data_IF_335995066901
#
_entry.id   IF_335995066901
#
_cell.length_a   1.000
_cell.length_b   1.000
_cell.length_c   1.000
_cell.angle_alpha   90.00
_cell.angle_beta   90.00
_cell.angle_gamma   90.00
#
_symmetry.space_group_name_H-M   'P 1'
#
loop_
_entity.id
_entity.type
_entity.pdbx_description
1 polymer ?
#
# COMPACT_ATOMS: atom_id res chain seq x y z
N UNK A 1 3.37 18.03 -7.68
CA UNK A 1 1.67 18.32 -7.81
C UNK A 1 1.41 16.82 -7.66
N UNK A 2 0.54 16.58 -6.84
CA UNK A 2 0.21 14.64 -6.92
C UNK A 2 -0.82 14.37 -7.85
N UNK A 3 -0.18 13.22 -8.30
CA UNK A 3 -0.74 13.22 -9.37
C UNK A 3 -1.99 11.92 -9.25
N UNK A 4 -3.15 12.69 -8.72
CA UNK A 4 -4.25 11.96 -8.27
C UNK A 4 -4.83 10.78 -9.43
N UNK A 5 -4.69 10.78 -10.14
CA UNK A 5 -5.39 10.45 -11.26
C UNK A 5 -4.19 9.26 -11.84
N UNK A 6 -5.30 7.59 -11.96
CA UNK A 6 -3.89 7.04 -12.93
C UNK A 6 -5.07 6.25 -14.35
N UNK A 7 -4.16 5.90 -15.59
CA UNK A 7 -4.86 4.59 -16.27
C UNK A 7 -4.22 3.07 -16.18
N UNK A 8 -4.80 2.42 -15.89
CA UNK A 8 -4.18 1.26 -15.47
C UNK A 8 -4.44 0.55 -16.77
N UNK A 9 -3.44 -0.06 -17.23
CA UNK A 9 -3.33 -1.16 -18.43
C UNK A 9 -2.85 -2.30 -18.52
N UNK A 10 -3.85 -3.17 -18.31
CA UNK A 10 -3.51 -4.37 -18.14
C UNK A 10 -3.43 -5.38 -19.39
N UNK A 11 -2.15 -5.67 -19.87
CA UNK A 11 -2.10 -6.47 -20.99
C UNK A 11 -2.30 -7.78 -21.25
N UNK A 12 -2.88 -8.38 -21.54
CA UNK A 12 -4.09 -9.72 -21.56
C UNK A 12 -3.28 -10.97 -22.68
N UNK A 13 -2.03 -11.61 -21.90
CA UNK A 13 -2.04 -13.57 -21.98
C UNK A 13 -1.93 -14.45 -21.02
N UNK A 14 -2.55 -14.40 -19.98
CA UNK A 14 -2.07 -15.43 -19.03
C UNK A 14 -2.13 -17.13 -19.69
N UNK A 15 -3.44 -16.84 -20.69
CA UNK A 15 -3.16 -18.56 -21.46
C UNK A 15 -1.98 -18.66 -22.36
N UNK A 16 -0.78 -17.43 -22.82
CA UNK A 16 0.11 -17.36 -23.72
C UNK A 16 0.90 -16.52 -23.29
N UNK A 17 1.28 -16.15 -22.17
CA UNK A 17 2.73 -15.34 -21.70
C UNK A 17 3.23 -14.53 -22.52
N UNK A 18 3.16 -13.26 -22.66
CA UNK A 18 4.03 -12.21 -23.88
C UNK A 18 4.96 -13.28 -24.89
N UNK A 19 4.55 -13.58 -25.83
CA UNK A 19 5.60 -13.65 -26.94
C UNK A 19 6.66 -12.63 -26.65
N UNK A 20 8.01 -12.95 -27.69
CA UNK A 20 8.97 -11.99 -27.14
C UNK A 20 8.34 -10.76 -28.18
N UNK A 21 7.62 -11.26 -29.34
CA UNK A 21 7.42 -9.92 -30.25
C UNK A 21 6.11 -9.24 -29.31
N UNK A 22 5.35 -9.93 -28.75
CA UNK A 22 4.09 -8.67 -27.56
C UNK A 22 5.09 -8.23 -27.20
N UNK A 23 6.55 -8.38 -26.43
CA UNK A 23 6.63 -7.58 -25.56
C UNK A 23 7.22 -6.53 -25.63
N UNK A 24 7.88 -6.73 -27.14
CA UNK A 24 8.64 -5.59 -28.02
C UNK A 24 7.76 -4.33 -28.64
N UNK A 25 6.32 -5.01 -29.02
CA UNK A 25 5.67 -3.95 -29.05
C UNK A 25 4.66 -3.28 -27.90
N UNK A 26 4.89 -4.26 -26.93
CA UNK A 26 4.42 -2.91 -25.73
C UNK A 26 5.73 -2.16 -25.04
N UNK A 27 6.98 -2.69 -25.50
CA UNK A 27 7.56 -1.48 -25.19
C UNK A 27 7.61 -0.38 -25.96
N UNK A 28 7.24 -0.58 -27.57
CA UNK A 28 6.87 0.45 -28.17
C UNK A 28 5.94 1.06 -27.90
N UNK A 29 4.75 0.38 -27.42
CA UNK A 29 3.54 0.78 -26.93
C UNK A 29 4.12 2.48 -25.57
N UNK A 30 4.43 1.86 -24.82
CA UNK A 30 5.47 2.32 -23.95
C UNK A 30 5.83 3.92 -24.28
N UNK A 31 6.66 3.71 -25.06
CA UNK A 31 7.76 4.67 -25.70
C UNK A 31 6.80 6.08 -26.32
N UNK A 32 5.93 4.94 -27.32
CA UNK A 32 4.96 5.88 -27.77
C UNK A 32 3.77 6.74 -27.01
N UNK A 33 3.46 6.30 -25.91
CA UNK A 33 2.72 6.44 -25.26
C UNK A 33 3.49 7.98 -24.39
N UNK A 34 4.18 8.23 -24.20
CA UNK A 34 5.35 9.05 -23.42
C UNK A 34 5.52 10.31 -24.32
N UNK A 35 6.02 9.76 -25.52
CA UNK A 35 6.05 10.63 -26.89
C UNK A 35 5.06 11.29 -27.56
N UNK A 36 3.57 10.77 -27.19
CA UNK A 36 2.68 11.30 -27.50
C UNK A 36 1.68 12.53 -26.36
N UNK A 37 2.05 12.03 -25.30
CA UNK A 37 1.19 12.36 -23.87
C UNK A 37 2.40 13.88 -23.56
N UNK A 38 3.23 13.90 -23.96
CA UNK A 38 4.05 14.87 -23.52
C UNK A 38 4.41 14.65 -21.48
N UNK A 39 4.94 15.90 -21.12
CA UNK A 39 5.42 15.76 -19.93
C UNK A 39 4.59 16.07 -18.98
N UNK A 40 3.15 16.40 -18.90
CA UNK A 40 1.93 16.05 -17.97
C UNK A 40 1.31 14.79 -17.66
N UNK A 41 1.86 13.15 -18.18
CA UNK A 41 1.79 12.14 -17.72
C UNK A 41 2.69 11.18 -17.69
N UNK A 42 2.67 10.62 -16.74
CA UNK A 42 4.04 10.39 -15.66
C UNK A 42 4.00 8.95 -16.43
N UNK A 43 4.69 7.77 -17.28
CA UNK A 43 4.36 6.71 -18.02
C UNK A 43 4.85 6.25 -17.24
N UNK A 44 4.75 4.77 -16.67
CA UNK A 44 5.68 3.61 -15.66
C UNK A 44 4.82 2.43 -16.07
N UNK A 45 5.82 1.68 -16.07
CA UNK A 45 5.73 -0.17 -16.37
C UNK A 45 6.12 -0.89 -15.48
N UNK A 46 5.11 -2.34 -15.05
CA UNK A 46 5.83 -3.33 -14.61
C UNK A 46 5.02 -4.06 -14.64
N UNK A 47 6.07 -4.75 -15.10
CA UNK A 47 5.79 -6.29 -15.75
C UNK A 47 4.70 -6.27 -17.11
N UNK A 48 3.50 -6.34 -17.36
CA UNK A 48 2.70 -6.59 -17.91
C UNK A 48 1.53 -5.29 -17.71
N UNK A 49 2.04 -4.76 -16.66
CA UNK A 49 1.07 -3.64 -16.53
C UNK A 49 1.77 -2.25 -16.72
N UNK A 50 0.81 -1.29 -17.74
CA UNK A 50 1.04 0.08 -17.52
C UNK A 50 0.71 1.01 -16.60
N UNK A 51 1.13 1.81 -16.01
CA UNK A 51 0.08 2.87 -15.45
C UNK A 51 0.48 4.14 -15.82
N UNK A 52 -0.67 5.08 -16.58
CA UNK A 52 -0.19 6.57 -16.42
C UNK A 52 -0.99 7.12 -15.77
N UNK A 53 -0.20 8.42 -15.09
CA UNK A 53 -0.60 8.87 -14.37
C UNK A 53 -0.79 10.83 -14.46
N UNK A 54 -1.54 11.01 -14.42
CA UNK A 54 -2.25 12.08 -14.52
C UNK A 54 -2.35 13.35 -13.36
N UNK A 55 -2.43 14.62 -13.33
CA UNK A 55 -2.66 15.29 -12.42
C UNK A 55 -4.34 16.35 -12.47
N UNK A 56 -5.15 15.73 -13.00
CA UNK A 56 -6.36 16.12 -13.54
C UNK A 56 -7.01 15.51 -14.49
N UNK A 57 -8.72 14.71 -14.15
CA UNK A 57 -9.30 14.13 -14.74
C UNK A 57 -9.36 14.41 -16.33
N UNK A 58 -9.45 15.46 -17.14
CA UNK A 58 -9.33 15.68 -18.39
C UNK A 58 -8.05 14.51 -19.23
N UNK A 59 -6.98 15.02 -18.34
CA UNK A 59 -5.62 14.43 -18.81
C UNK A 59 -5.49 13.09 -19.01
N UNK A 60 -6.12 12.42 -18.18
CA UNK A 60 -6.39 10.87 -17.75
C UNK A 60 -7.34 10.41 -18.29
N UNK A 61 -8.48 11.16 -18.96
CA UNK A 61 -9.35 10.67 -19.73
C UNK A 61 -8.52 10.73 -21.36
N UNK A 62 -7.98 11.63 -21.74
CA UNK A 62 -7.28 12.23 -23.39
C UNK A 62 -5.91 10.68 -23.08
N UNK A 63 -5.48 10.19 -21.92
CA UNK A 63 -4.68 9.51 -22.25
C UNK A 63 -4.96 7.96 -22.14
N UNK A 64 -6.52 7.79 -21.63
CA UNK A 64 -7.06 6.69 -21.52
C UNK A 64 -7.57 6.34 -23.08
N UNK A 65 -8.10 7.35 -23.84
CA UNK A 65 -8.48 7.62 -25.50
C UNK A 65 -7.24 7.18 -26.34
N UNK A 66 -6.22 7.46 -26.03
CA UNK A 66 -4.82 7.19 -26.53
C UNK A 66 -4.52 5.80 -26.71
N UNK A 67 -4.56 5.61 -25.42
CA UNK A 67 -3.88 4.07 -25.08
C UNK A 67 -4.89 3.03 -25.55
N UNK A 68 -5.99 3.47 -25.71
CA UNK A 68 -7.23 2.14 -26.33
C UNK A 68 -6.82 2.52 -27.86
N UNK A 69 -6.55 3.57 -28.45
CA UNK A 69 -6.39 4.06 -29.70
C UNK A 69 -5.18 2.64 -30.18
N UNK A 70 -4.21 2.83 -29.16
CA UNK A 70 -2.80 2.52 -29.65
C UNK A 70 -2.98 0.81 -29.99
N UNK A 71 -3.69 0.46 -28.56
CA UNK A 71 -3.44 -1.20 -28.51
C UNK A 71 -4.34 -1.67 -29.76
N UNK A 72 -5.24 -1.13 -29.72
CA UNK A 72 -6.19 -1.27 -31.27
C UNK A 72 -5.13 -1.51 -32.05
N UNK A 73 -4.42 -0.19 -32.86
CA UNK A 73 -3.48 -0.24 -33.73
C UNK A 73 -2.24 -1.22 -33.96
N UNK A 74 -1.85 -1.96 -32.78
CA UNK A 74 -0.97 -2.91 -32.42
C UNK A 74 -1.41 -3.99 -32.21
N UNK A 75 -3.07 -3.93 -32.84
CA UNK A 75 -3.99 -5.37 -32.20
C UNK A 75 -3.71 -6.22 -30.99
N UNK A 76 -3.34 -5.68 -30.17
CA UNK A 76 -2.92 -5.92 -28.61
C UNK A 76 -4.76 -6.11 -28.16
N UNK A 77 -4.91 -7.11 -27.15
CA UNK A 77 -6.13 -7.11 -26.09
C UNK A 77 -5.40 -6.16 -24.84
N UNK A 78 -6.02 -5.55 -24.26
CA UNK A 78 -5.85 -5.26 -22.91
C UNK A 78 -7.05 -5.15 -21.85
N UNK A 79 -7.09 -4.66 -20.54
CA UNK A 79 -8.10 -4.39 -19.72
C UNK A 79 -7.32 -2.82 -19.49
N UNK A 80 -8.23 -2.07 -19.55
CA UNK A 80 -7.80 -0.82 -19.55
C UNK A 80 -8.96 -0.32 -18.59
N UNK A 81 -8.58 0.53 -16.96
CA UNK A 81 -9.16 1.11 -16.31
C UNK A 81 -8.78 2.18 -15.87
N UNK A 82 -9.64 3.40 -15.41
CA UNK A 82 -9.62 4.55 -15.11
C UNK A 82 -9.72 5.08 -13.90
N UNK A 83 -8.34 4.89 -12.79
CA UNK A 83 -8.89 5.23 -11.31
C UNK A 83 -8.24 6.55 -10.97
N UNK A 84 -8.67 6.72 -9.61
CA UNK A 84 -8.33 8.20 -8.98
C UNK A 84 -8.26 7.49 -7.73
N UNK A 85 -6.78 8.28 -6.87
CA UNK A 85 -6.32 7.79 -5.41
C UNK A 85 -8.04 8.54 -4.52
N UNK A 86 -8.34 7.43 -3.55
CA UNK A 86 -9.18 8.03 -2.54
C UNK A 86 -8.35 8.30 -1.38
N UNK A 87 -8.58 9.69 -1.56
CA UNK A 87 -7.33 9.95 0.00
C UNK A 87 -7.99 9.49 1.95
N UNK A 88 -9.51 9.43 1.78
CA UNK A 88 -9.67 9.08 3.09
C UNK A 88 -9.18 7.30 3.08
N UNK A 89 -10.03 6.61 2.07
CA UNK A 89 -9.81 5.12 1.68
C UNK A 89 -8.49 4.75 1.81
N UNK A 90 -7.25 5.88 1.33
CA UNK A 90 -6.07 5.34 0.75
C UNK A 90 -5.37 4.55 -0.58
N UNK A 91 -6.72 4.41 -0.91
CA UNK A 91 -6.86 3.11 -2.20
C UNK A 91 -7.24 3.78 -3.49
N UNK A 92 -6.64 3.05 -4.85
CA UNK A 92 -6.90 3.49 -5.91
C UNK A 92 -8.08 3.33 -6.53
N UNK A 93 -9.26 4.26 -6.54
CA UNK A 93 -10.85 3.56 -6.63
C UNK A 93 -11.13 3.97 -8.35
N UNK A 94 -12.42 2.92 -8.84
CA UNK A 94 -12.38 3.11 -10.21
C UNK A 94 -12.88 5.21 -10.09
N UNK A 95 -13.03 5.92 -10.99
CA UNK A 95 -13.53 7.07 -11.43
C UNK A 95 -15.06 7.23 -10.66
N UNK A 96 -15.97 6.40 -11.27
CA UNK A 96 -17.55 6.23 -10.25
C UNK A 96 -17.38 6.08 -9.08
N UNK A 97 -16.66 5.89 -8.26
CA UNK A 97 -16.48 6.00 -6.49
C UNK A 97 -16.56 6.94 -6.34
N UNK A 98 -18.04 7.73 -5.89
CA UNK A 98 -17.78 9.53 -5.52
C UNK A 98 -16.92 9.38 -4.14
N UNK A 99 -16.32 10.21 -4.38
CA UNK A 99 -15.90 10.74 -2.79
C UNK A 99 -16.56 11.50 -2.36
N UNK A 100 -15.83 11.57 -0.58
CA UNK A 100 -17.02 11.90 0.37
C UNK A 100 -16.73 13.78 0.10
N UNK A 101 -18.61 13.49 0.37
CA UNK A 101 -18.89 15.77 0.14
C UNK A 101 -18.70 16.24 1.01
N UNK A 102 -19.10 15.74 2.37
CA UNK A 102 -19.28 16.14 3.49
C UNK A 102 -18.18 15.24 4.81
N UNK A 103 -18.26 16.53 6.21
CA UNK A 103 -17.34 16.12 6.81
C UNK A 103 -18.50 14.86 7.35
N UNK A 104 -19.11 14.51 7.54
CA UNK A 104 -19.60 13.62 7.94
C UNK A 104 -19.55 12.53 6.98
N UNK A 105 -19.19 11.86 5.85
CA UNK A 105 -19.31 11.05 5.40
C UNK A 105 -17.71 10.95 5.33
N UNK A 106 -16.73 11.69 5.28
CA UNK A 106 -15.52 11.46 5.36
C UNK A 106 -15.27 10.76 6.96
N UNK A 107 -15.79 11.63 8.01
CA UNK A 107 -15.27 10.50 9.50
C UNK A 107 -16.27 9.01 9.25
N UNK A 108 -17.50 8.59 8.25
CA UNK A 108 -18.00 7.67 8.21
C UNK A 108 -16.94 6.38 7.45
N UNK A 109 -16.38 6.80 6.70
CA UNK A 109 -15.35 5.92 5.81
C UNK A 109 -14.32 5.94 6.14
N UNK A 110 -13.82 6.72 7.05
CA UNK A 110 -12.17 6.99 7.77
C UNK A 110 -12.69 5.38 8.85
N UNK A 111 -13.54 6.20 9.81
CA UNK A 111 -14.11 4.93 10.69
C UNK A 111 -14.57 3.68 10.09
N UNK A 112 -14.82 3.30 9.17
CA UNK A 112 -15.01 1.99 7.81
C UNK A 112 -13.56 1.31 7.39
N UNK A 113 -12.94 2.19 7.55
CA UNK A 113 -11.18 2.15 6.88
C UNK A 113 -10.75 1.07 8.02
N UNK A 114 -10.76 2.05 9.18
CA UNK A 114 -9.76 2.10 10.23
C UNK A 114 -10.26 0.53 11.10
N UNK A 115 -11.81 0.03 10.85
CA UNK A 115 -12.42 -1.19 11.63
C UNK A 115 -12.58 -2.03 10.48
N UNK A 116 -12.02 -2.22 9.08
CA UNK A 116 -11.01 -2.76 7.97
C UNK A 116 -10.08 -3.39 8.29
N UNK A 117 -9.61 -2.42 8.56
CA UNK A 117 -7.70 -2.89 9.09
C UNK A 117 -7.41 -3.38 10.20
N UNK A 118 -7.98 -3.32 11.65
CA UNK A 118 -8.43 -3.80 12.42
C UNK A 118 -8.84 -5.15 12.29
N UNK A 119 -9.18 -5.48 11.46
CA UNK A 119 -10.41 -7.25 11.10
C UNK A 119 -9.17 -8.05 10.47
N UNK A 120 -8.49 -7.07 9.39
CA UNK A 120 -7.30 -7.10 9.16
C UNK A 120 -5.98 -7.80 9.61
N UNK A 121 -5.90 -7.40 10.43
CA UNK A 121 -4.60 -7.22 11.79
C UNK A 121 -4.91 -8.47 12.53
N UNK A 122 -6.22 -8.12 13.29
CA UNK A 122 -6.65 -8.91 14.24
C UNK A 122 -6.78 -10.74 13.47
N UNK A 123 -6.70 -10.63 11.79
CA UNK A 123 -6.87 -12.09 11.08
C UNK A 123 -5.51 -12.91 10.79
N UNK A 124 -4.80 -11.54 10.29
CA UNK A 124 -3.10 -12.08 9.89
C UNK A 124 -2.39 -12.01 10.91
N UNK A 125 -2.60 -10.84 11.89
CA UNK A 125 -1.55 -11.01 13.34
C UNK A 125 -0.60 -9.85 12.55
N UNK A 126 -0.80 -9.04 11.79
CA UNK A 126 0.38 -8.12 11.31
C UNK A 126 -0.73 -6.71 11.74
N UNK A 127 0.35 -5.82 12.52
CA UNK A 127 -0.29 -4.36 12.76
C UNK A 127 0.58 -3.38 12.19
N UNK A 128 0.30 -2.37 11.72
CA UNK A 128 0.50 -1.03 11.20
C UNK A 128 1.61 -0.67 12.43
N UNK A 129 1.14 -0.61 13.56
CA UNK A 129 1.69 -0.38 14.63
C UNK A 129 2.01 -1.41 15.76
N UNK A 130 3.17 -1.15 16.45
CA UNK A 130 3.52 -1.78 17.91
C UNK A 130 4.27 -1.29 18.88
N UNK A 131 4.17 -2.01 19.66
CA UNK A 131 4.82 -1.30 20.82
C UNK A 131 5.96 -2.41 21.07
N UNK A 132 7.41 -1.63 20.95
CA UNK A 132 8.37 -2.40 20.99
C UNK A 132 9.08 -2.58 22.53
N UNK A 133 9.43 -4.07 23.46
CA UNK A 133 9.39 -3.83 24.40
C UNK A 133 11.34 -4.47 24.65
N UNK A 134 12.29 -3.85 24.92
CA UNK A 134 13.70 -4.47 25.08
C UNK A 134 13.92 -4.77 26.70
N UNK A 135 13.80 -6.09 27.04
CA UNK A 135 13.81 -6.55 28.54
C UNK A 135 15.64 -7.07 29.07
N UNK A 136 15.52 -6.79 30.18
CA UNK A 136 16.69 -7.49 30.68
C UNK A 136 17.09 -8.62 30.23
N UNK A 137 15.93 -9.50 30.49
CA UNK A 137 16.41 -10.99 30.07
C UNK A 137 15.15 -11.86 29.50
N UNK A 138 15.82 -12.66 28.96
CA UNK A 138 14.87 -13.85 28.04
C UNK A 138 13.75 -14.17 29.04
N UNK A 139 14.26 -14.35 29.77
CA UNK A 139 12.74 -15.66 31.01
C UNK A 139 11.79 -13.85 31.19
N UNK A 140 11.99 -13.20 31.40
CA UNK A 140 11.14 -11.63 31.63
C UNK A 140 10.69 -11.90 30.45
N UNK A 141 11.17 -12.15 29.20
CA UNK A 141 10.48 -11.28 28.30
C UNK A 141 9.68 -12.34 27.46
N UNK A 142 9.56 -13.88 27.79
CA UNK A 142 9.04 -14.95 27.85
C UNK A 142 7.78 -14.80 28.99
N UNK A 143 8.25 -14.69 29.97
CA UNK A 143 6.72 -14.41 30.77
C UNK A 143 5.69 -13.25 30.68
N UNK A 144 6.87 -12.09 30.14
CA UNK A 144 5.69 -11.09 29.61
C UNK A 144 5.18 -11.45 28.43
N UNK A 145 5.38 -11.72 27.77
CA UNK A 145 4.70 -12.45 26.11
C UNK A 145 4.04 -13.18 26.43
N UNK A 146 4.00 -14.04 27.25
CA UNK A 146 2.72 -14.90 27.53
C UNK A 146 1.88 -14.47 28.50
N UNK A 147 1.74 -13.42 29.54
CA UNK A 147 0.59 -13.03 29.75
C UNK A 147 -0.05 -11.49 28.98
N UNK A 148 0.65 -10.89 28.27
CA UNK A 148 0.49 -10.28 27.27
C UNK A 148 -0.92 -10.86 26.45
N UNK A 149 -0.26 -12.56 25.67
CA UNK A 149 -0.89 -13.17 25.10
C UNK A 149 -2.44 -13.54 25.75
N UNK A 150 -2.28 -14.18 26.88
CA UNK A 150 -3.41 -14.24 27.77
C UNK A 150 -4.74 -13.74 27.65
N UNK A 151 -3.96 -12.07 27.82
CA UNK A 151 -4.87 -10.80 27.63
C UNK A 151 -5.16 -10.48 26.82
N UNK A 152 -4.78 -12.08 25.52
CA UNK A 152 -5.37 -11.65 23.93
C UNK A 152 -4.96 -10.81 23.17
N UNK A 153 -3.78 -10.20 23.17
CA UNK A 153 -2.94 -9.30 22.66
C UNK A 153 -1.90 -9.92 21.55
N UNK A 154 -2.09 -9.91 20.54
CA UNK A 154 -1.10 -10.03 19.56
C UNK A 154 0.48 -9.69 20.16
N UNK A 155 1.29 -10.96 20.44
CA UNK A 155 2.15 -10.70 20.84
C UNK A 155 3.41 -11.98 20.12
N UNK A 156 4.65 -11.00 19.63
CA UNK A 156 5.64 -11.42 19.28
C UNK A 156 6.80 -11.63 19.81
N UNK A 157 7.59 -12.43 20.41
CA UNK A 157 8.81 -12.29 21.23
C UNK A 157 10.32 -12.92 20.09
N UNK A 158 11.14 -11.75 20.14
CA UNK A 158 12.52 -12.23 19.50
C UNK A 158 13.50 -12.08 20.80
N UNK A 159 14.14 -13.20 21.24
CA UNK A 159 14.96 -13.14 22.54
C UNK A 159 14.71 -12.18 24.05
N UNK A 160 14.84 -11.20 23.84
CA UNK A 160 14.73 -10.04 25.07
C UNK A 160 14.05 -9.36 24.21
N UNK A 161 13.35 -9.29 23.25
CA UNK A 161 12.36 -7.89 22.72
C UNK A 161 10.84 -9.11 23.01
N UNK A 162 10.05 -8.38 22.71
CA UNK A 162 8.48 -8.44 23.04
C UNK A 162 8.22 -7.20 22.19
N UNK A 163 7.19 -7.68 21.43
CA UNK A 163 6.80 -6.57 20.42
C UNK A 163 4.71 -7.06 20.30
N UNK A 164 4.19 -5.74 20.60
CA UNK A 164 2.62 -6.13 21.04
C UNK A 164 2.28 -5.40 19.19
N UNK A 165 1.29 -5.89 18.87
CA UNK A 165 0.42 -5.06 17.49
C UNK A 165 -0.59 -4.41 18.24
N UNK A 166 -0.87 -3.14 17.20
CA UNK A 166 -1.40 -1.95 17.79
C UNK A 166 -2.23 -1.57 16.58
N UNK A 167 -3.40 -1.48 16.21
CA UNK A 167 -4.50 -0.67 15.36
C UNK A 167 -3.87 0.57 15.17
N UNK A 168 -3.75 1.39 15.97
CA UNK A 168 -3.56 2.55 15.51
C UNK A 168 -2.41 3.08 16.44
N UNK A 169 -2.08 4.24 16.08
CA UNK A 169 -0.86 5.20 16.85
C UNK A 169 -1.28 5.41 18.30
N UNK A 170 -2.42 5.98 18.40
CA UNK A 170 -2.82 6.17 19.80
C UNK A 170 -3.28 5.09 20.54
N UNK A 171 -3.53 3.70 19.89
CA UNK A 171 -3.93 2.50 20.49
C UNK A 171 -2.53 2.08 21.04
N UNK A 172 -1.45 2.03 20.42
CA UNK A 172 0.00 1.76 20.65
C UNK A 172 0.61 2.83 21.78
N UNK A 173 0.08 3.87 21.58
CA UNK A 173 0.90 5.23 22.42
C UNK A 173 -0.21 4.75 24.22
N UNK A 174 -1.33 4.20 24.52
CA UNK A 174 -1.90 4.29 25.45
C UNK A 174 -1.21 2.82 26.00
N UNK A 175 -1.43 2.03 24.80
CA UNK A 175 -0.45 0.31 25.90
C UNK A 175 0.71 0.70 26.11
N UNK A 176 1.95 1.42 25.12
CA UNK A 176 2.99 1.83 25.62
C UNK A 176 2.91 2.25 27.44
N UNK A 177 2.01 3.53 27.25
CA UNK A 177 1.86 4.06 28.47
C UNK A 177 1.16 3.04 29.83
N UNK A 178 0.75 1.97 29.46
CA UNK A 178 0.45 0.97 30.56
C UNK A 178 1.02 -0.03 30.71
N UNK A 179 2.05 0.04 30.00
CA UNK A 179 2.98 -0.99 30.02
C UNK A 179 4.01 -0.39 30.86
N UNK A 180 4.56 0.79 30.65
CA UNK A 180 5.69 1.73 31.35
C UNK A 180 5.08 1.65 32.89
N UNK A 181 3.68 2.09 33.04
CA UNK A 181 3.44 1.70 34.30
C UNK A 181 3.53 0.66 35.31
N UNK A 182 3.46 -0.53 34.34
CA UNK A 182 3.69 -1.89 35.06
C UNK A 182 5.01 -2.42 35.14
N UNK A 183 6.06 -1.95 34.08
CA UNK A 183 6.95 -2.82 33.90
C UNK A 183 8.03 -1.57 34.88
N UNK A 184 9.65 -2.49 35.43
CA UNK A 184 10.45 -1.35 35.89
C UNK A 184 11.09 -0.37 35.02
N UNK A 185 11.39 1.21 35.87
CA UNK A 185 11.41 1.93 35.12
C UNK A 185 12.75 2.43 33.98
N UNK A 186 13.72 1.03 33.98
CA UNK A 186 14.59 0.97 33.09
C UNK A 186 14.24 -0.03 32.21
N UNK A 187 13.17 -0.41 31.87
CA UNK A 187 12.36 -1.12 30.51
C UNK A 187 12.68 -0.04 29.65
N UNK A 188 12.90 -0.24 27.97
CA UNK A 188 12.67 0.59 26.82
C UNK A 188 11.70 0.11 26.79
N UNK A 189 10.72 1.12 26.32
CA UNK A 189 9.29 0.85 25.69
C UNK A 189 8.87 1.85 24.26
N UNK A 190 9.15 1.55 23.40
CA UNK A 190 9.32 2.36 22.37
C UNK A 190 8.12 1.76 21.74
N UNK A 191 7.04 3.16 20.87
CA UNK A 191 5.64 2.95 19.60
C UNK A 191 6.45 3.26 18.30
N UNK A 192 6.58 2.31 17.68
CA UNK A 192 7.01 2.20 15.90
C UNK A 192 6.21 1.68 14.88
N UNK A 193 6.61 2.51 14.16
CA UNK A 193 5.32 1.89 12.62
C UNK A 193 6.23 0.33 12.35
N UNK A 194 5.34 -0.32 11.86
CA UNK A 194 5.74 -1.72 11.30
C UNK A 194 6.08 -1.55 9.74
N UNK A 195 7.34 -1.69 9.45
CA UNK A 195 7.89 -1.57 8.25
C UNK A 195 8.00 -2.90 7.58
N UNK A 196 7.11 -4.10 7.73
CA UNK A 196 7.60 -5.12 7.59
C UNK A 196 7.16 -5.30 6.38
N UNK A 197 5.67 -4.91 6.06
CA UNK A 197 5.29 -5.40 4.79
C UNK A 197 5.77 -4.13 3.44
N UNK A 198 6.36 -3.11 4.16
CA UNK A 198 6.95 -2.20 3.45
C UNK A 198 7.95 -3.29 2.28
N UNK A 199 7.27 -3.50 1.41
CA UNK A 199 7.94 -4.09 -0.19
C UNK A 199 9.17 -2.83 -0.60
N UNK A 200 10.05 -3.02 0.24
CA UNK A 200 11.56 -1.93 -0.27
C UNK A 200 11.87 -2.79 -1.81
N UNK A 201 11.90 -1.80 -3.12
CA UNK A 201 11.87 -2.22 -4.22
C UNK A 201 12.98 -3.04 -4.45
N UNK A 202 13.20 -4.00 -4.83
CA UNK A 202 14.95 -4.63 -5.01
C UNK A 202 16.24 -3.80 -5.61
N UNK A 203 16.84 -3.46 -4.93
CA UNK A 203 17.98 -2.17 -5.82
C UNK A 203 17.97 -2.18 -7.50
N UNK A 204 17.35 -1.23 -8.12
CA UNK A 204 17.74 -1.04 -9.36
C UNK A 204 19.34 -0.14 -9.44
N UNK A 205 20.09 -1.10 -9.42
CA UNK A 205 21.18 -0.39 -10.30
C UNK A 205 21.56 0.35 -11.37
N UNK A 206 21.06 1.93 -11.16
CA UNK A 206 20.97 2.89 -12.45
C UNK A 206 22.83 2.82 -12.27
N UNK A 207 23.61 2.10 -13.24
CA UNK A 207 24.59 2.44 -13.48
C UNK A 207 24.96 3.78 -14.38
N UNK A 208 25.54 4.82 -13.57
CA UNK A 208 26.34 5.83 -14.22
C UNK A 208 26.95 5.72 -15.70
#
# INVERSE_FOLDING_TARGET
MPEDFRVEVELDDEAHGYSLRERMRALDLDDEARARLGQNVVVTRDGSRLFLYAVDEVQVREAEQLIRSLVDAEGLTADIRVTRWHPVEEDWKDLSVALPRTPDEEQAEYAAREAAEAREAEREGEYDWQVVLHLRGRSEAHDLAERLAADGLSVARRWRYVVVGAVTEEDAGELAGRLRAGLPGDTDVSVEANVSDVRVGTFQFIGF
#
